data_IF_755040128754
#
_entry.id   IF_755040128754
#
_cell.length_a   1.000
_cell.length_b   1.000
_cell.length_c   1.000
_cell.angle_alpha   90.00
_cell.angle_beta   90.00
_cell.angle_gamma   90.00
#
_symmetry.space_group_name_H-M   'P 1'
#
loop_
_entity.id
_entity.type
_entity.pdbx_description
1 polymer ?
#
# COMPACT_ATOMS: atom_id res chain seq x y z
N UNK A 1 4.48 35.77 -14.02
CA UNK A 1 5.30 34.99 -13.10
C UNK A 1 4.68 34.70 -11.38
N UNK A 2 3.41 34.47 -11.56
CA UNK A 2 2.72 34.29 -9.97
C UNK A 2 1.78 32.91 -10.20
N UNK A 3 1.37 32.85 -11.32
CA UNK A 3 0.35 31.53 -12.02
C UNK A 3 1.25 30.51 -11.75
N UNK A 4 2.46 30.04 -11.78
CA UNK A 4 3.37 29.29 -11.22
C UNK A 4 3.59 28.51 -10.08
N UNK A 5 3.54 29.52 -9.00
CA UNK A 5 4.01 29.25 -7.31
C UNK A 5 2.95 28.82 -7.40
N UNK A 6 1.42 29.23 -7.22
CA UNK A 6 0.34 28.52 -6.72
C UNK A 6 0.00 27.54 -7.25
N UNK A 7 -0.12 26.79 -8.48
CA UNK A 7 -0.11 25.80 -8.56
C UNK A 7 0.87 24.05 -8.31
N UNK A 8 2.22 24.97 -7.69
CA UNK A 8 3.20 24.07 -7.09
C UNK A 8 2.59 23.77 -5.68
N UNK A 9 2.45 25.08 -5.02
CA UNK A 9 1.71 25.00 -3.74
C UNK A 9 1.10 24.09 -3.28
N UNK A 10 -0.11 24.31 -4.21
CA UNK A 10 -1.35 22.95 -4.60
C UNK A 10 -1.29 21.90 -4.47
N UNK A 11 -0.52 21.77 -4.99
CA UNK A 11 0.04 20.25 -5.34
C UNK A 11 0.71 19.75 -4.42
N UNK A 12 1.47 20.21 -4.13
CA UNK A 12 2.45 20.30 -2.88
C UNK A 12 1.70 19.73 -1.28
N UNK A 13 0.39 20.41 -1.32
CA UNK A 13 -0.87 20.19 -0.24
C UNK A 13 -1.74 18.68 -0.50
N UNK A 14 -1.84 18.68 -1.76
CA UNK A 14 -2.69 17.18 -2.11
C UNK A 14 -1.38 16.05 -2.08
N UNK A 15 -0.38 16.01 -2.30
CA UNK A 15 0.15 14.89 -2.51
C UNK A 15 0.64 13.77 -1.23
N UNK A 16 0.65 12.80 -2.06
CA UNK A 16 0.55 11.47 -0.66
C UNK A 16 2.07 11.48 -0.57
N UNK A 17 2.28 11.67 0.90
CA UNK A 17 3.40 11.49 1.37
C UNK A 17 3.78 10.22 2.03
N UNK A 18 4.84 9.32 2.15
CA UNK A 18 5.01 8.41 2.84
C UNK A 18 6.24 8.10 3.05
N UNK A 19 6.87 8.06 3.98
CA UNK A 19 8.32 7.37 4.71
C UNK A 19 8.40 7.03 5.73
N UNK A 20 9.31 5.92 5.36
CA UNK A 20 9.74 5.03 6.44
C UNK A 20 11.62 4.78 6.42
N UNK A 21 11.91 4.73 7.97
CA UNK A 21 13.35 3.96 7.75
C UNK A 21 13.74 2.86 7.85
N UNK A 22 14.42 1.96 6.69
CA UNK A 22 14.81 0.56 7.04
C UNK A 22 15.87 0.18 7.10
N UNK A 23 15.59 -0.46 8.76
CA UNK A 23 17.63 -0.35 9.12
C UNK A 23 17.62 -2.14 8.69
N UNK A 24 18.11 -2.25 7.57
CA UNK A 24 18.85 -2.93 6.81
C UNK A 24 21.06 -3.33 7.23
N UNK A 25 21.22 -4.08 7.83
CA UNK A 25 22.32 -4.22 8.22
C UNK A 25 23.30 -4.42 7.04
N UNK A 26 24.36 -3.92 6.52
CA UNK A 26 25.20 -4.07 5.91
C UNK A 26 25.41 -2.72 4.68
N UNK A 27 26.50 -2.58 3.92
CA UNK A 27 26.30 -2.49 2.40
C UNK A 27 25.31 -1.91 1.40
N UNK A 28 24.64 -3.34 1.48
CA UNK A 28 23.90 -3.30 0.41
C UNK A 28 22.58 -3.14 0.62
N UNK A 29 22.24 -2.57 1.66
CA UNK A 29 21.10 -2.47 2.28
C UNK A 29 20.48 -1.88 1.36
N UNK A 30 20.53 -0.56 0.70
CA UNK A 30 20.04 -0.19 -0.51
C UNK A 30 19.45 -0.94 -1.77
N UNK A 31 20.51 -2.09 -2.49
CA UNK A 31 20.62 -3.15 -3.68
C UNK A 31 19.06 -4.19 -2.54
N UNK A 32 19.46 -4.47 -1.62
CA UNK A 32 18.07 -5.56 -1.27
C UNK A 32 16.89 -4.52 -1.12
N UNK A 33 16.52 -3.64 -0.40
CA UNK A 33 15.53 -2.49 -1.06
C UNK A 33 14.87 -2.26 -2.11
N UNK A 34 16.18 -1.85 -3.18
CA UNK A 34 15.82 -1.81 -4.75
C UNK A 34 15.38 -3.08 -5.19
N UNK A 35 15.61 -4.12 -5.31
CA UNK A 35 15.35 -5.64 -5.31
C UNK A 35 14.38 -5.63 -5.30
N UNK A 36 13.82 -6.09 -3.98
CA UNK A 36 12.38 -5.97 -3.16
C UNK A 36 11.03 -5.01 -3.89
N UNK A 37 11.61 -3.84 -4.09
CA UNK A 37 10.61 -2.78 -4.66
C UNK A 37 10.76 -2.47 -6.50
N UNK A 38 11.38 -3.16 -7.06
CA UNK A 38 11.43 -2.98 -8.41
C UNK A 38 11.20 -3.93 -9.08
N UNK A 39 11.14 -5.11 -8.32
CA UNK A 39 11.10 -6.20 -8.81
C UNK A 39 9.67 -6.97 -9.26
N UNK A 40 8.67 -6.70 -10.27
CA UNK A 40 7.62 -7.08 -10.60
C UNK A 40 7.06 -8.47 -9.50
N UNK A 41 7.37 -9.31 -9.34
CA UNK A 41 7.04 -10.58 -9.00
C UNK A 41 7.12 -10.17 -7.38
N UNK A 42 8.29 -9.56 -6.90
CA UNK A 42 8.08 -9.43 -5.11
C UNK A 42 7.39 -7.95 -4.78
N UNK A 43 7.21 -7.18 -5.70
CA UNK A 43 6.50 -5.72 -5.18
C UNK A 43 5.32 -6.01 -5.02
N UNK A 44 4.36 -7.11 -5.52
CA UNK A 44 2.86 -6.96 -5.16
C UNK A 44 2.54 -7.84 -3.67
N UNK A 45 3.64 -9.09 -3.00
CA UNK A 45 3.76 -9.63 -1.64
C UNK A 45 3.52 -8.38 -0.72
N UNK A 46 4.17 -7.17 -0.63
CA UNK A 46 4.16 -6.13 0.45
C UNK A 46 2.95 -5.15 0.19
N UNK A 47 2.95 -4.65 -1.16
CA UNK A 47 1.87 -3.65 -1.53
C UNK A 47 0.63 -3.73 -1.33
N UNK A 48 -0.42 -3.15 -0.62
CA UNK A 48 -1.75 -3.43 -0.71
C UNK A 48 -2.77 -2.70 -1.95
N UNK A 49 -1.73 -1.93 -2.47
CA UNK A 49 -2.05 -0.73 -3.70
C UNK A 49 -2.53 -2.06 -5.00
N UNK A 50 -1.55 -3.00 -4.80
CA UNK A 50 -1.42 -4.04 -6.26
C UNK A 50 -1.48 -5.18 -5.90
N UNK A 51 -2.35 -6.19 -6.80
CA UNK A 51 -2.38 -7.34 -6.27
C UNK A 51 -1.53 -8.34 -7.78
N UNK A 52 -1.14 -7.78 -8.84
CA UNK A 52 -0.35 -7.70 -9.69
C UNK A 52 0.21 -7.13 -10.41
N UNK A 53 1.68 -7.20 -10.85
CA UNK A 53 2.28 -6.08 -11.83
C UNK A 53 2.97 -6.80 -12.80
N UNK A 54 2.16 -6.55 -13.80
CA UNK A 54 3.16 -7.38 -15.19
C UNK A 54 3.56 -6.55 -15.89
N UNK A 55 5.13 -6.55 -16.07
CA UNK A 55 5.72 -5.89 -17.59
C UNK A 55 5.21 -5.80 -18.82
N UNK A 56 5.01 -4.77 -19.79
CA UNK A 56 4.87 -4.61 -20.98
C UNK A 56 5.86 -4.69 -22.01
N UNK A 57 6.69 -6.15 -22.13
CA UNK A 57 8.19 -5.51 -22.90
C UNK A 57 9.29 -5.99 -22.26
N UNK A 58 9.96 -5.65 -22.88
CA UNK A 58 11.52 -5.35 -22.73
C UNK A 58 11.56 -3.71 -22.20
N UNK A 59 12.57 -3.34 -20.94
CA UNK A 59 12.53 -1.64 -20.97
C UNK A 59 13.23 -0.68 -22.19
N UNK A 60 12.29 0.11 -22.54
CA UNK A 60 13.09 0.42 -23.70
C UNK A 60 14.53 1.33 -23.51
N UNK A 61 14.84 1.46 -24.54
CA UNK A 61 16.62 1.75 -24.59
C UNK A 61 16.58 3.07 -23.32
N UNK A 62 15.91 3.66 -23.30
CA UNK A 62 15.53 5.05 -21.92
C UNK A 62 15.66 4.35 -20.66
N UNK A 63 15.42 3.57 -20.63
CA UNK A 63 15.19 2.45 -19.24
C UNK A 63 13.94 2.59 -18.31
N UNK A 64 13.25 3.36 -19.89
CA UNK A 64 11.37 3.51 -19.64
C UNK A 64 10.68 2.09 -19.25
N UNK A 65 10.15 1.30 -18.95
CA UNK A 65 9.56 0.31 -18.89
C UNK A 65 8.26 0.51 -18.13
N UNK A 66 7.16 -0.51 -19.37
CA UNK A 66 5.53 -0.20 -19.22
C UNK A 66 5.33 -1.21 -18.93
N UNK A 67 4.13 -1.01 -18.13
CA UNK A 67 3.63 -2.13 -17.01
C UNK A 67 2.12 -2.05 -16.76
N UNK A 68 1.13 -3.24 -16.66
CA UNK A 68 0.07 -3.85 -16.24
C UNK A 68 -0.31 -3.33 -15.20
N UNK A 69 -0.98 -2.98 -14.18
CA UNK A 69 -1.26 -3.42 -12.90
C UNK A 69 -3.06 -3.69 -12.73
N UNK A 70 -2.71 -4.75 -11.69
CA UNK A 70 -4.36 -5.31 -11.35
C UNK A 70 -4.27 -5.04 -9.84
N UNK A 71 -5.84 -4.63 -9.50
CA UNK A 71 -6.28 -4.24 -7.91
C UNK A 71 -7.22 -4.97 -7.59
N UNK A 72 -7.20 -6.65 -7.18
CA UNK A 72 -7.75 -7.34 -7.15
C UNK A 72 -8.56 -7.10 -5.01
N UNK A 73 -9.96 -7.25 -5.05
CA UNK A 73 -10.58 -6.85 -3.73
C UNK A 73 -10.55 -8.49 -3.07
N UNK A 74 -10.59 -8.77 -1.53
CA UNK A 74 -10.46 -10.19 -1.29
C UNK A 74 -11.56 -10.21 -1.38
N UNK A 75 -11.62 -12.00 -0.99
CA UNK A 75 -12.92 -12.88 -0.67
C UNK A 75 -13.32 -12.89 -2.28
N UNK A 76 -14.67 -13.25 -2.53
CA UNK A 76 -15.94 -13.88 -3.64
C UNK A 76 -15.65 -12.58 -4.92
N UNK A 77 -15.64 -11.23 -4.42
CA UNK A 77 -15.45 -10.44 -5.32
C UNK A 77 -14.29 -9.84 -6.01
N UNK A 78 -13.22 -10.09 -5.47
CA UNK A 78 -11.80 -10.51 -6.44
C UNK A 78 -11.43 -11.30 -7.50
N UNK A 79 -13.04 -12.76 -7.64
CA UNK A 79 -12.63 -13.66 -8.32
C UNK A 79 -13.51 -13.06 -9.89
N UNK A 80 -14.48 -12.27 -9.17
CA UNK A 80 -15.68 -11.99 -10.75
C UNK A 80 -14.58 -10.73 -10.87
N UNK A 81 -14.22 -9.28 -9.71
CA UNK A 81 -13.32 -7.99 -11.02
C UNK A 81 -12.47 -7.94 -10.32
N UNK A 82 -11.76 -6.76 -10.96
CA UNK A 82 -10.27 -6.85 -10.73
C UNK A 82 -10.74 -5.36 -11.42
N UNK A 83 -10.02 -4.27 -10.73
CA UNK A 83 -9.32 -3.06 -11.29
C UNK A 83 -8.01 -3.08 -11.60
N UNK A 84 -8.15 -2.52 -13.09
CA UNK A 84 -6.79 -2.34 -14.08
C UNK A 84 -6.54 -1.45 -14.30
N UNK A 85 -5.21 -1.18 -14.85
CA UNK A 85 -4.65 0.21 -15.66
C UNK A 85 -3.59 0.26 -16.33
N UNK A 86 -2.81 0.84 -16.00
CA UNK A 86 -1.80 1.11 -17.37
C UNK A 86 -0.60 2.11 -16.24
N UNK A 87 0.40 1.84 -16.57
CA UNK A 87 1.75 2.70 -16.03
C UNK A 87 2.77 2.45 -16.74
N UNK A 88 3.92 3.52 -16.61
CA UNK A 88 5.28 3.93 -16.86
C UNK A 88 5.93 4.53 -15.57
N UNK A 89 7.52 3.62 -15.54
CA UNK A 89 8.24 3.93 -14.52
C UNK A 89 9.86 3.88 -15.32
N UNK A 90 10.25 4.73 -14.66
CA UNK A 90 11.85 4.53 -15.03
C UNK A 90 12.64 4.73 -13.80
N UNK A 91 13.35 3.75 -13.43
CA UNK A 91 14.54 3.46 -11.92
C UNK A 91 15.58 4.12 -12.76
N UNK A 92 16.10 4.85 -11.89
CA UNK A 92 17.55 5.57 -12.40
C UNK A 92 18.19 5.15 -10.73
N UNK A 93 19.32 4.14 -10.66
CA UNK A 93 20.20 4.49 -9.42
C UNK A 93 21.30 5.88 -9.84
N UNK A 94 21.24 6.85 -8.96
CA UNK A 94 21.83 8.27 -9.46
C UNK A 94 23.70 7.84 -9.53
N UNK A 95 24.05 7.33 -8.29
CA UNK A 95 25.39 7.34 -7.76
C UNK A 95 26.15 6.30 -6.86
N UNK A 96 27.35 6.39 -7.17
CA UNK A 96 28.66 5.43 -6.26
C UNK A 96 27.68 5.52 -4.94
N UNK A 97 27.03 6.91 -4.23
CA UNK A 97 27.38 6.97 -3.07
C UNK A 97 25.36 5.96 -2.16
N UNK A 98 24.31 5.49 -3.37
CA UNK A 98 23.58 4.31 -3.23
C UNK A 98 22.19 4.93 -3.32
N UNK A 99 22.54 6.84 -4.09
CA UNK A 99 21.03 7.17 -3.45
C UNK A 99 20.09 6.25 -4.79
N UNK A 100 19.04 6.08 -5.09
CA UNK A 100 18.12 5.57 -6.16
C UNK A 100 17.00 6.38 -5.99
N UNK A 101 16.49 6.43 -7.74
CA UNK A 101 15.33 7.18 -7.85
C UNK A 101 14.57 6.23 -8.81
N UNK A 102 13.07 6.12 -8.34
CA UNK A 102 12.35 5.66 -9.42
C UNK A 102 10.80 6.21 -9.60
N UNK A 103 10.86 6.70 -10.86
CA UNK A 103 9.62 7.67 -10.89
C UNK A 103 8.34 6.96 -11.74
N UNK A 104 7.01 7.12 -11.58
CA UNK A 104 6.09 6.98 -12.31
C UNK A 104 5.12 7.31 -12.93
N UNK A 105 4.10 7.09 -14.26
CA UNK A 105 3.24 7.58 -13.84
C UNK A 105 2.11 6.21 -14.26
N UNK A 106 0.77 6.97 -14.07
CA UNK A 106 -0.11 5.47 -14.02
C UNK A 106 -1.55 5.96 -14.52
N UNK A 107 -2.21 5.28 -15.09
CA UNK A 107 -3.51 5.61 -15.43
C UNK A 107 -4.72 4.81 -15.24
N UNK A 108 -5.41 4.19 -14.64
CA UNK A 108 -6.49 3.35 -14.32
C UNK A 108 -7.68 3.50 -15.42
N UNK A 109 -7.88 2.11 -16.18
CA UNK A 109 -8.54 1.62 -17.57
C UNK A 109 -10.05 1.70 -16.84
N UNK A 110 -10.45 1.17 -15.62
CA UNK A 110 -12.05 1.13 -15.06
C UNK A 110 -12.61 2.53 -14.55
N UNK A 111 -13.54 2.53 -15.24
CA UNK A 111 -14.41 4.00 -14.72
C UNK A 111 -14.51 3.97 -12.99
N UNK A 112 -14.99 2.21 -12.50
CA UNK A 112 -15.17 2.40 -11.43
C UNK A 112 -14.10 2.72 -10.36
N UNK A 113 -12.56 2.98 -10.56
CA UNK A 113 -11.36 3.43 -10.46
C UNK A 113 -11.75 4.73 -9.30
N UNK A 114 -11.74 5.03 -7.91
CA UNK A 114 -11.95 6.03 -6.97
C UNK A 114 -10.29 6.61 -7.30
N UNK A 115 -9.38 6.23 -8.19
CA UNK A 115 -8.08 7.19 -8.36
C UNK A 115 -8.68 7.26 -10.13
N UNK A 116 -7.70 8.78 -10.52
CA UNK A 116 -7.61 8.86 -12.29
C UNK A 116 -6.29 9.52 -12.37
N UNK A 117 -5.96 9.43 -13.74
CA UNK A 117 -4.49 9.80 -14.11
C UNK A 117 -3.74 10.29 -13.26
N UNK A 118 -2.11 9.70 -12.58
CA UNK A 118 -1.54 9.97 -11.64
C UNK A 118 0.16 9.63 -11.81
N UNK A 119 0.80 10.27 -10.48
CA UNK A 119 2.35 10.30 -11.12
C UNK A 119 2.80 10.06 -10.01
N UNK A 120 3.94 9.53 -10.08
CA UNK A 120 4.53 8.95 -8.42
C UNK A 120 6.28 9.19 -8.12
N UNK A 121 6.98 9.08 -7.44
CA UNK A 121 8.04 8.67 -6.94
C UNK A 121 8.57 8.07 -6.02
N UNK A 122 9.82 7.03 -5.77
CA UNK A 122 10.14 6.82 -5.00
C UNK A 122 11.86 7.35 -4.69
N UNK A 123 12.34 7.52 -3.50
CA UNK A 123 13.50 7.59 -3.27
C UNK A 123 13.93 7.23 -2.32
N UNK A 124 15.06 6.14 -2.42
CA UNK A 124 16.08 5.79 -1.64
C UNK A 124 17.53 6.60 -0.84
N UNK A 125 17.29 7.09 0.18
CA UNK A 125 18.79 7.79 0.63
C UNK A 125 19.45 7.18 1.97
N UNK A 126 20.00 6.57 1.51
CA UNK A 126 21.04 6.20 2.43
C UNK A 126 21.77 7.53 3.36
N UNK A 127 21.39 6.39 4.99
CA UNK A 127 21.92 7.23 6.01
C UNK A 127 22.52 6.27 7.07
N UNK A 128 23.34 6.98 8.18
CA UNK A 128 24.04 6.33 8.78
C UNK A 128 23.06 5.04 10.01
N UNK A 129 21.62 5.35 9.67
CA UNK A 129 21.14 4.40 10.57
C UNK A 129 20.23 3.47 9.78
N UNK A 130 20.81 3.34 8.39
CA UNK A 130 19.72 2.49 6.85
C UNK A 130 19.36 3.52 6.00
N UNK A 131 18.18 2.80 5.38
CA UNK A 131 17.83 3.54 4.13
C UNK A 131 16.53 4.03 4.11
N UNK A 132 16.37 5.36 4.20
CA UNK A 132 15.23 6.75 4.37
C UNK A 132 14.65 6.48 3.11
N UNK A 133 13.31 5.08 2.94
CA UNK A 133 12.40 5.43 1.99
C UNK A 133 10.97 6.09 1.55
N UNK A 134 11.59 6.76 0.90
CA UNK A 134 9.70 7.79 0.68
C UNK A 134 9.40 7.77 -0.43
N UNK A 135 7.95 7.87 -0.56
CA UNK A 135 7.30 8.16 -1.41
C UNK A 135 6.80 9.71 -1.71
N UNK A 136 6.55 10.04 -2.97
CA UNK A 136 5.91 11.17 -3.36
C UNK A 136 4.77 10.96 -4.42
N UNK A 137 3.53 10.82 -4.23
CA UNK A 137 2.70 11.01 -5.43
C UNK A 137 1.62 11.49 -5.65
N UNK A 138 0.47 11.85 -6.51
CA UNK A 138 -0.72 12.44 -6.76
C UNK A 138 -1.38 12.28 -7.86
N UNK A 139 -2.50 12.64 -8.26
CA UNK A 139 -3.26 11.79 -8.88
C UNK A 139 -4.84 12.79 -9.37
N UNK A 140 -5.51 12.65 -10.19
CA UNK A 140 -6.56 13.29 -10.15
C UNK A 140 -7.76 12.73 -9.89
N UNK A 141 -8.82 12.80 -9.18
CA UNK A 141 -9.45 12.01 -8.65
C UNK A 141 -10.58 11.34 -9.75
N UNK A 142 -11.19 9.94 -9.17
CA UNK A 142 -12.09 9.27 -10.61
C UNK A 142 -12.89 10.10 -10.02
N UNK A 143 -14.44 9.47 -10.78
CA UNK A 143 -15.66 10.32 -10.86
C UNK A 143 -16.04 11.71 -10.69
N UNK A 144 -15.20 12.32 -11.15
CA UNK A 144 -15.74 13.46 -11.83
C UNK A 144 -15.68 14.16 -10.19
N UNK A 145 -16.86 15.26 -10.25
CA UNK A 145 -17.69 15.97 -9.07
C UNK A 145 -17.64 15.53 -7.78
N UNK A 146 -17.86 14.39 -7.77
CA UNK A 146 -18.27 13.20 -6.68
C UNK A 146 -16.93 12.80 -5.96
N UNK A 147 -15.76 12.68 -7.16
CA UNK A 147 -14.79 11.89 -6.41
C UNK A 147 -14.15 13.14 -5.68
N UNK A 148 -13.99 14.19 -6.69
CA UNK A 148 -13.75 15.58 -6.65
C UNK A 148 -13.93 15.84 -4.63
N UNK A 149 -14.81 15.81 -4.06
CA UNK A 149 -15.31 15.89 -2.85
C UNK A 149 -15.32 14.42 -2.17
N UNK A 150 -15.53 13.68 -2.16
CA UNK A 150 -14.63 12.43 -1.19
C UNK A 150 -13.85 11.87 -1.57
N UNK A 151 -12.27 12.54 -2.58
CA UNK A 151 -11.00 12.14 -2.52
C UNK A 151 -10.66 12.49 -1.10
N UNK A 152 -10.53 14.27 -0.63
CA UNK A 152 -9.48 14.63 0.34
C UNK A 152 -10.29 14.18 1.98
N UNK A 153 -11.62 13.50 2.20
CA UNK A 153 -11.81 12.89 2.95
C UNK A 153 -11.90 11.17 3.51
N UNK A 154 -12.19 10.65 1.87
CA UNK A 154 -11.87 9.09 2.31
C UNK A 154 -10.72 8.68 1.44
N UNK A 155 -10.98 8.82 0.19
CA UNK A 155 -9.85 8.01 -0.39
C UNK A 155 -8.92 8.67 -0.36
N UNK A 156 -8.10 9.80 -0.68
CA UNK A 156 -6.78 10.12 -0.60
C UNK A 156 -6.68 9.79 0.94
N UNK A 157 -7.22 9.84 2.11
CA UNK A 157 -6.27 9.41 3.49
C UNK A 157 -6.53 7.72 3.83
N UNK A 158 -7.24 7.24 2.79
CA UNK A 158 -6.89 5.19 2.78
C UNK A 158 -6.23 4.96 2.14
N UNK A 159 -6.03 5.55 0.76
CA UNK A 159 -4.42 5.39 0.35
C UNK A 159 -3.75 5.69 0.40
N UNK A 160 -3.15 7.24 1.07
CA UNK A 160 -2.19 7.12 2.11
C UNK A 160 -1.78 6.48 3.29
N UNK A 161 -2.94 5.55 3.80
CA UNK A 161 -3.01 5.01 5.33
C UNK A 161 -2.26 3.67 4.23
N UNK A 162 -2.78 2.94 3.10
CA UNK A 162 -2.44 1.74 2.56
C UNK A 162 -1.26 1.86 2.05
N UNK A 163 -0.73 2.62 1.70
CA UNK A 163 0.55 3.08 1.54
C UNK A 163 2.00 3.08 2.57
N UNK A 164 1.14 3.55 3.68
CA UNK A 164 2.15 3.66 5.01
C UNK A 164 1.86 2.32 5.67
N UNK A 165 0.75 1.49 5.57
CA UNK A 165 1.08 0.13 5.96
C UNK A 165 1.93 -0.56 5.16
N UNK A 166 1.73 -1.03 3.47
CA UNK A 166 2.80 -1.49 2.79
C UNK A 166 4.02 -1.18 3.40
N UNK A 167 4.46 -0.21 3.87
CA UNK A 167 5.88 0.31 3.66
C UNK A 167 6.16 -0.21 4.85
N UNK A 168 5.61 -0.43 5.92
CA UNK A 168 6.05 -0.90 7.21
C UNK A 168 5.93 -2.35 7.11
N UNK A 169 5.06 -2.72 6.23
CA UNK A 169 5.31 -4.59 5.78
C UNK A 169 6.50 -4.67 5.39
N UNK A 170 6.96 -3.87 4.09
CA UNK A 170 8.16 -4.18 3.41
C UNK A 170 9.31 -3.77 4.31
N UNK A 171 9.57 -2.70 5.39
CA UNK A 171 10.31 -3.01 6.58
C UNK A 171 10.53 -4.00 7.11
N UNK A 172 9.31 -4.39 7.38
CA UNK A 172 9.45 -5.87 8.24
C UNK A 172 10.21 -6.83 7.61
N UNK A 173 9.81 -7.32 6.09
CA UNK A 173 10.54 -7.95 5.27
C UNK A 173 11.67 -7.56 5.11
N UNK A 174 11.87 -6.52 5.08
CA UNK A 174 13.36 -6.19 4.92
C UNK A 174 14.36 -6.00 5.73
N UNK A 175 13.99 -5.53 6.93
CA UNK A 175 14.87 -5.95 7.95
C UNK A 175 14.86 -7.20 9.02
N UNK A 176 13.42 -7.81 8.92
CA UNK A 176 13.72 -8.78 9.80
C UNK A 176 13.50 -10.47 8.86
N UNK A 177 13.40 -10.37 7.70
CA UNK A 177 12.83 -11.33 6.66
C UNK A 177 11.67 -12.06 7.10
N UNK A 178 10.62 -11.35 7.89
CA UNK A 178 9.38 -11.51 7.83
C UNK A 178 8.55 -11.59 6.82
N UNK A 179 8.23 -12.72 6.27
CA UNK A 179 7.80 -13.14 4.47
C UNK A 179 6.29 -11.76 4.87
N UNK A 180 6.10 -11.50 3.60
CA UNK A 180 4.76 -10.51 3.96
C UNK A 180 3.48 -11.52 3.96
N UNK A 181 3.27 -12.81 3.53
CA UNK A 181 2.18 -13.62 3.73
C UNK A 181 2.24 -13.80 4.91
N UNK A 182 3.08 -14.35 6.08
CA UNK A 182 2.84 -13.99 7.52
C UNK A 182 2.39 -12.92 8.36
N UNK A 183 3.09 -11.81 7.92
CA UNK A 183 3.06 -10.47 8.50
C UNK A 183 1.60 -9.62 8.25
N UNK A 184 0.84 -10.38 6.70
CA UNK A 184 -0.35 -10.52 6.39
C UNK A 184 -1.38 -11.11 7.18
N UNK A 185 -1.14 -12.18 7.48
CA UNK A 185 -2.46 -12.90 8.06
C UNK A 185 -2.42 -12.52 9.65
N UNK A 186 -0.83 -12.55 10.57
CA UNK A 186 -0.77 -11.88 11.42
C UNK A 186 -1.65 -10.54 11.68
N UNK A 187 -1.64 -9.76 11.23
CA UNK A 187 -2.85 -8.36 10.64
C UNK A 187 -4.15 -8.93 10.76
N UNK A 188 -4.60 -9.87 9.92
CA UNK A 188 -6.02 -10.13 9.81
C UNK A 188 -6.42 -10.81 11.24
N UNK A 189 -5.30 -11.93 11.88
CA UNK A 189 -6.17 -12.31 13.06
C UNK A 189 -6.07 -11.14 14.12
N UNK A 190 -5.32 -10.27 13.78
CA UNK A 190 -5.09 -9.00 15.10
C UNK A 190 -6.53 -8.72 14.95
N UNK A 191 -7.14 -8.54 13.54
CA UNK A 191 -8.01 -7.24 13.20
C UNK A 191 -9.42 -8.01 13.25
N UNK A 192 -9.37 -9.44 13.11
CA UNK A 192 -10.34 -10.46 13.26
C UNK A 192 -11.29 -10.25 14.89
N UNK A 193 -9.84 -10.51 16.00
CA UNK A 193 -9.90 -10.43 17.28
C UNK A 193 -10.14 -9.03 17.62
N UNK A 194 -9.69 -7.91 17.29
CA UNK A 194 -10.33 -6.89 18.02
C UNK A 194 -11.96 -6.43 17.52
N UNK A 195 -11.98 -6.67 16.18
CA UNK A 195 -13.61 -6.72 15.90
C UNK A 195 -14.59 -7.46 16.53
N UNK A 196 -13.75 -8.85 16.65
CA UNK A 196 -14.98 -9.69 17.91
C UNK A 196 -15.03 -9.31 19.31
N UNK A 197 -13.61 -8.79 19.72
CA UNK A 197 -13.74 -7.98 20.97
C UNK A 197 -14.90 -6.83 21.25
N UNK A 198 -14.97 -6.23 20.60
CA UNK A 198 -15.34 -5.06 20.17
C UNK A 198 -17.29 -5.46 19.89
N UNK A 199 -17.29 -6.07 18.94
CA UNK A 199 -18.85 -7.09 18.77
C UNK A 199 -19.10 -7.66 19.97
N UNK A 200 -18.75 -8.56 20.69
CA UNK A 200 -18.48 -8.99 21.96
C UNK A 200 -19.02 -8.18 22.98
N UNK A 201 -17.97 -7.31 23.00
CA UNK A 201 -18.28 -5.96 24.89
C UNK A 201 -19.71 -5.60 24.23
N UNK A 202 -20.22 -4.92 22.62
CA UNK A 202 -20.97 -4.03 22.33
C UNK A 202 -22.22 -4.78 23.10
N UNK A 203 -22.36 -6.23 22.59
CA UNK A 203 -23.51 -7.22 22.92
C UNK A 203 -23.62 -7.27 24.70
N UNK A 204 -22.49 -7.17 25.32
CA UNK A 204 -22.95 -7.04 26.71
C UNK A 204 -23.35 -6.04 27.38
N UNK A 205 -23.07 -4.56 26.44
CA UNK A 205 -23.81 -3.23 27.59
C UNK A 205 -25.26 -3.15 26.51
N UNK A 206 -24.91 -3.77 25.21
CA UNK A 206 -26.83 -3.70 24.59
C UNK A 206 -27.47 -4.78 25.69
N UNK A 207 -27.22 -5.78 26.15
CA UNK A 207 -27.75 -6.57 27.02
C UNK A 207 -28.26 -6.29 28.35
N UNK A 208 -26.82 -5.89 29.39
CA UNK A 208 -27.06 -5.02 30.33
C UNK A 208 -28.33 -3.93 29.81
N UNK A 209 -28.29 -3.31 28.65
CA UNK A 209 -29.66 -1.94 28.61
C UNK A 209 -30.38 -2.61 28.64
N UNK A 210 -30.85 -3.41 27.60
CA UNK A 210 -31.92 -4.39 27.56
C UNK A 210 -32.58 -4.88 28.71
N UNK A 211 -32.14 -5.75 29.73
CA UNK A 211 -32.45 -6.28 31.49
C UNK A 211 -33.11 -4.80 31.65
N UNK A 212 -32.17 -3.87 32.17
CA UNK A 212 -32.25 -2.46 32.71
C UNK A 212 -34.02 -1.83 32.51
N UNK A 213 -34.20 -2.23 30.82
CA UNK A 213 -35.73 -1.44 30.42
C UNK A 213 -36.46 -2.81 30.91
N UNK A 214 -36.07 -3.99 30.44
CA UNK A 214 -37.14 -4.93 30.55
C UNK A 214 -37.84 -5.43 32.12
N UNK A 215 -36.76 -4.90 33.18
CA UNK A 215 -37.58 -5.04 34.76
C UNK A 215 -36.69 -4.15 35.75
N UNK A 216 -37.92 -2.71 35.64
CA UNK A 216 -37.80 -1.57 36.52
C UNK A 216 -37.91 -2.35 37.52
N UNK A 217 -37.40 -1.83 38.72
CA UNK A 217 -37.15 -2.37 40.04
C UNK A 217 -36.83 -3.45 41.39
N UNK A 218 -35.83 -4.04 40.76
CA UNK A 218 -35.29 -4.98 41.68
C UNK A 218 -33.42 -4.75 41.74
N UNK A 219 -33.73 -4.59 42.37
CA UNK A 219 -32.28 -4.30 43.08
C UNK A 219 -30.80 -4.91 42.92
N UNK A 220 -31.38 -6.18 42.95
CA UNK A 220 -30.50 -7.17 42.42
C UNK A 220 -29.86 -7.10 40.57
N UNK A 221 -31.40 -6.45 39.93
CA UNK A 221 -31.04 -6.36 38.61
C UNK A 221 -30.17 -5.54 38.46
N UNK A 222 -29.96 -4.58 38.88
CA UNK A 222 -28.97 -3.29 38.84
C UNK A 222 -27.31 -3.36 39.16
N UNK A 223 -27.04 -4.52 40.04
CA UNK A 223 -25.47 -4.95 40.04
C UNK A 223 -25.02 -5.47 38.51
N UNK A 224 -26.06 -6.27 38.31
CA UNK A 224 -26.09 -7.63 37.07
C UNK A 224 -25.80 -6.59 35.71
N UNK A 225 -26.73 -5.68 36.03
CA UNK A 225 -26.49 -4.84 35.03
C UNK A 225 -25.18 -4.12 34.63
N UNK A 226 -25.03 -3.46 35.44
CA UNK A 226 -23.77 -2.89 36.20
C UNK A 226 -22.41 -2.95 35.39
N UNK A 227 -22.44 -4.55 36.09
CA UNK A 227 -21.51 -6.19 35.71
C UNK A 227 -21.54 -6.11 34.06
N UNK A 228 -22.21 -6.27 33.24
CA UNK A 228 -22.65 -6.59 32.07
C UNK A 228 -22.58 -5.31 31.19
N UNK A 229 -22.45 -3.97 31.29
CA UNK A 229 -22.42 -3.00 30.78
C UNK A 229 -20.29 -2.59 30.72
N UNK A 230 -20.39 -2.66 32.62
CA UNK A 230 -18.81 -2.41 32.72
C UNK A 230 -17.82 -3.74 31.92
N UNK A 231 -18.56 -4.75 32.10
CA UNK A 231 -17.48 -5.96 30.96
C UNK A 231 -17.39 -5.49 29.61
N UNK A 232 -18.57 -5.21 29.30
CA UNK A 232 -18.52 -4.43 27.77
C UNK A 232 -17.55 -3.59 27.41
N UNK A 233 -17.81 -2.21 27.99
CA UNK A 233 -16.96 -1.43 27.68
C UNK A 233 -15.16 -1.58 28.17
N UNK A 234 -15.07 -2.22 29.25
CA UNK A 234 -14.01 -3.15 29.44
C UNK A 234 -13.42 -3.83 28.11
N UNK A 235 -13.85 -4.58 27.48
CA UNK A 235 -13.91 -5.35 26.48
C UNK A 235 -13.57 -4.76 25.27
N UNK A 236 -14.36 -3.47 25.04
CA UNK A 236 -14.05 -2.56 23.99
C UNK A 236 -12.89 -1.81 23.88
N UNK A 237 -12.62 -1.48 24.84
CA UNK A 237 -11.78 -0.69 25.69
C UNK A 237 -10.23 -1.34 25.06
N UNK A 238 -10.52 -2.69 26.01
CA UNK A 238 -9.01 -3.58 25.41
C UNK A 238 -9.07 -4.04 24.13
N UNK A 239 -9.72 -3.95 23.33
CA UNK A 239 -9.76 -4.32 22.01
C UNK A 239 -9.73 -3.35 21.05
N UNK A 240 -9.82 -1.95 21.36
CA UNK A 240 -8.84 -0.81 20.61
C UNK A 240 -7.67 -0.08 21.58
N UNK A 241 -7.32 -0.62 22.49
CA UNK A 241 -6.21 -0.12 22.92
C UNK A 241 -4.61 -0.87 22.72
N UNK A 242 -4.93 -2.64 22.56
CA UNK A 242 -4.06 -3.31 22.48
C UNK A 242 -3.06 -2.75 21.75
N UNK A 243 -1.92 -2.95 22.17
CA UNK A 243 -0.37 -2.28 20.69
C UNK A 243 -0.26 -3.14 19.21
N UNK A 244 -0.26 -2.72 18.30
CA UNK A 244 -0.04 -3.53 17.45
C UNK A 244 1.74 -4.46 17.44
N UNK A 245 1.57 -6.01 17.23
CA UNK A 245 2.42 -6.20 17.91
C UNK A 245 3.83 -6.10 16.77
N UNK A 246 4.96 -6.14 16.89
CA UNK A 246 5.90 -6.00 16.05
C UNK A 246 6.18 -6.65 15.00
N UNK A 247 5.59 -7.74 14.58
CA UNK A 247 5.26 -8.72 13.07
C UNK A 247 4.42 -8.11 12.42
N UNK A 248 3.53 -7.41 12.68
CA UNK A 248 2.40 -7.03 12.40
C UNK A 248 2.44 -5.67 11.63
N UNK A 249 2.02 -5.48 10.27
CA UNK A 249 2.24 -3.78 10.22
C UNK A 249 1.06 -3.11 10.79
N UNK A 250 1.80 -2.04 10.57
CA UNK A 250 1.12 -0.33 11.00
C UNK A 250 1.70 0.41 9.98
N UNK A 251 0.26 1.10 9.72
CA UNK A 251 0.44 2.33 9.25
C UNK A 251 1.16 3.91 10.43
N UNK A 252 0.71 3.10 11.48
CA UNK A 252 1.66 4.38 12.06
C UNK A 252 3.40 4.42 12.80
N UNK A 253 3.60 3.71 12.24
CA UNK A 253 5.21 2.98 12.29
C UNK A 253 5.87 4.42 11.15
N UNK A 254 5.54 4.44 10.39
CA UNK A 254 5.66 5.25 9.33
C UNK A 254 5.34 7.08 9.04
N UNK A 255 6.46 8.22 8.15
CA UNK A 255 6.16 9.35 8.41
C UNK A 255 4.56 9.18 7.50
N UNK A 256 3.87 10.27 7.24
CA UNK A 256 3.02 10.95 5.94
C UNK A 256 2.74 12.81 6.00
N UNK A 257 4.08 12.72 6.98
CA UNK A 257 3.42 14.28 6.45
C UNK A 257 5.02 14.62 6.20
N UNK A 258 5.59 15.73 5.15
CA UNK A 258 7.40 15.57 4.93
C UNK A 258 7.90 16.48 5.71
N UNK A 259 8.92 15.93 6.10
CA UNK A 259 9.47 16.65 7.46
C UNK A 259 10.24 17.97 6.40
N UNK A 260 10.18 17.99 5.05
CA UNK A 260 10.68 19.28 4.79
C UNK A 260 10.51 19.37 3.32
N UNK A 261 10.51 20.96 2.52
CA UNK A 261 10.48 21.03 1.07
C UNK A 261 10.79 20.17 0.24
N UNK A 262 12.21 19.63 0.47
CA UNK A 262 12.90 18.75 -0.68
C UNK A 262 12.44 17.12 -0.94
N UNK A 263 12.13 16.98 0.54
CA UNK A 263 11.52 15.59 0.74
C UNK A 263 10.11 15.26 -0.42
N UNK A 264 9.27 16.51 -0.43
CA UNK A 264 8.04 16.61 -1.60
C UNK A 264 7.82 16.87 -2.37
N UNK A 265 9.12 17.43 -2.87
CA UNK A 265 9.20 17.52 -4.52
C UNK A 265 9.62 16.32 -5.27
N UNK A 266 8.79 16.62 -6.87
CA UNK A 266 9.24 15.51 -7.28
C UNK A 266 10.58 15.62 -7.54
N UNK A 267 11.14 14.21 -8.25
CA UNK A 267 12.41 14.43 -8.85
C UNK A 267 12.52 14.99 -10.64
N UNK A 268 13.39 15.38 -11.39
CA UNK A 268 13.64 15.48 -12.37
C UNK A 268 13.01 14.34 -13.33
N UNK A 269 13.03 13.24 -13.03
CA UNK A 269 13.03 11.89 -13.92
C UNK A 269 11.63 12.03 -14.30
N UNK A 270 10.79 12.19 -13.12
CA UNK A 270 9.70 12.16 -13.39
C UNK A 270 8.94 13.32 -14.53
N UNK A 271 9.53 14.12 -15.01
CA UNK A 271 9.60 15.04 -15.76
C UNK A 271 9.80 14.07 -17.38
N UNK A 272 10.56 13.54 -17.61
CA UNK A 272 10.60 12.45 -18.75
C UNK A 272 9.92 11.15 -18.95
N UNK A 273 8.95 10.65 -17.93
CA UNK A 273 8.15 9.90 -18.17
C UNK A 273 7.13 10.74 -19.41
N UNK A 274 6.55 9.80 -20.21
CA UNK A 274 5.64 10.10 -20.63
C UNK A 274 3.91 9.75 -20.40
N UNK A 275 3.50 10.22 -20.82
CA UNK A 275 1.83 10.02 -20.22
C UNK A 275 1.55 8.14 -20.56
N UNK A 276 0.72 7.43 -19.81
CA UNK A 276 0.78 5.41 -20.09
C UNK A 276 -0.58 5.92 -21.35
N UNK A 277 -0.10 5.30 -22.94
CA UNK A 277 -0.85 5.21 -23.39
C UNK A 277 -1.60 3.78 -23.52
N UNK A 278 -2.58 3.73 -23.45
CA UNK A 278 -3.59 2.38 -23.90
C UNK A 278 -2.80 1.99 -25.44
N UNK A 279 -2.54 0.80 -25.20
CA UNK A 279 -1.84 0.11 -26.60
C UNK A 279 -2.97 0.02 -27.60
N UNK A 280 -4.55 -0.05 -27.65
CA UNK A 280 -5.35 -1.01 -27.93
C UNK A 280 -5.62 -2.38 -27.82
N UNK A 281 -6.53 -2.93 -28.79
CA UNK A 281 -6.72 -4.47 -28.92
C UNK A 281 -5.16 -4.93 -30.21
N UNK A 282 -4.46 -5.83 -29.36
CA UNK A 282 -3.16 -5.99 -29.91
C UNK A 282 -3.91 -6.72 -31.33
N UNK A 283 -3.87 -6.11 -32.54
CA UNK A 283 -4.11 -6.51 -33.91
C UNK A 283 -2.55 -7.49 -34.45
N UNK A 284 -1.96 -8.96 -33.35
CA UNK A 284 -1.18 -9.41 -34.19
C UNK A 284 -0.76 -10.74 -33.19
N UNK A 285 -0.62 -11.97 -33.77
CA UNK A 285 -0.44 -12.92 -32.91
C UNK A 285 0.66 -12.85 -31.68
N UNK A 286 0.40 -13.47 -30.47
CA UNK A 286 1.46 -13.11 -29.66
C UNK A 286 2.51 -13.96 -30.34
N UNK A 287 3.88 -13.23 -30.19
CA UNK A 287 4.99 -14.03 -30.39
C UNK A 287 5.12 -15.38 -29.53
N UNK A 288 5.44 -16.38 -29.86
CA UNK A 288 5.52 -18.03 -29.54
C UNK A 288 6.70 -17.64 -28.34
N UNK A 289 5.74 -17.94 -27.28
CA UNK A 289 6.98 -18.24 -25.93
C UNK A 289 7.40 -19.78 -26.66
N UNK A 290 9.12 -18.91 -27.01
CA UNK A 290 9.99 -20.16 -27.45
C UNK A 290 10.07 -20.91 -25.32
N UNK A 291 9.44 -22.22 -25.72
CA UNK A 291 10.10 -22.78 -24.53
C UNK A 291 11.40 -23.31 -24.74
N UNK A 292 11.94 -23.74 -23.73
CA UNK A 292 13.75 -24.37 -23.90
C UNK A 292 13.59 -25.80 -24.12
N UNK A 293 14.03 -26.24 -24.79
CA UNK A 293 13.64 -28.17 -24.82
C UNK A 293 13.93 -28.72 -23.92
N UNK A 294 12.84 -29.81 -23.51
CA UNK A 294 13.21 -30.35 -22.89
C UNK A 294 15.03 -30.95 -22.07
N UNK A 295 15.40 -31.04 -21.04
CA UNK A 295 16.51 -31.65 -21.18
C UNK A 295 16.38 -32.87 -20.90
N UNK A 296 16.86 -33.54 -21.98
CA UNK A 296 16.68 -35.20 -21.43
C UNK A 296 18.27 -35.35 -20.51
N UNK A 297 17.91 -35.35 -19.26
CA UNK A 297 18.57 -36.55 -18.16
C UNK A 297 18.03 -37.59 -18.16
N UNK A 298 18.19 -38.53 -18.92
CA UNK A 298 18.19 -40.07 -19.15
C UNK A 298 19.75 -40.45 -18.17
N UNK A 299 20.42 -41.05 -16.99
CA UNK A 299 21.15 -41.28 -16.72
C UNK A 299 21.46 -41.80 -15.52
N UNK A 300 20.20 -42.89 -15.14
CA UNK A 300 20.05 -43.57 -13.68
C UNK A 300 21.39 -44.95 -14.02
N UNK A 301 22.00 -45.80 -12.86
CA UNK A 301 23.12 -45.87 -12.49
C UNK A 301 23.35 -47.29 -13.00
N UNK A 302 25.09 -47.89 -13.32
CA UNK A 302 25.22 -49.55 -12.97
C UNK A 302 26.76 -49.28 -12.49
#
# INVERSE_FOLDING_TARGET
>A
MRHRRSSSRSRERRQIYVETLVRTPGERAVDRLWHLTQDPLLHPRWDLRFTHITPDGAPGATGHQRFRYEIRPPGALGRRWALRGWGTSVGHRRDDDGHGTSALRFHPDDTLSPLGPGSGYWRYVPTDAGVRFLTGYDYEPGWGRLGAGLDPLVVRPLVGWATAWSFDRLRLWAERGVDPSRSRDAALVQAVARLAGVAGGSLLVGRGVAEAIGRPGDAWSWSAVGAAVAAGAALVTAAAGVPTPARVPSARRTVRRPPDRRAARAPRSLATLTAPVDPGPSTGPAPAVDRPPPTDHEGAPS
#
